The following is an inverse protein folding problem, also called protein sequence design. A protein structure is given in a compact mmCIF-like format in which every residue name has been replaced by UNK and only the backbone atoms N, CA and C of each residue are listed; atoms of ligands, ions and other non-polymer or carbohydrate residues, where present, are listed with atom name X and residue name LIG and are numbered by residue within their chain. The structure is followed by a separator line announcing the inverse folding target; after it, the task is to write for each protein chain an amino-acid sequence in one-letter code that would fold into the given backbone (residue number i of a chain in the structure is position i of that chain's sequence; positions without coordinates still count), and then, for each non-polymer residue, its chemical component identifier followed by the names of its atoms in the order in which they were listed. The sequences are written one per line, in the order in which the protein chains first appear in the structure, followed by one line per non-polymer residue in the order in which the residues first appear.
data_IF_438631560481
#
_entry.id   IF_438631560481
#
_cell.length_a   1.000
_cell.length_b   1.000
_cell.length_c   1.000
_cell.angle_alpha   90.00
_cell.angle_beta   90.00
_cell.angle_gamma   90.00
#
_symmetry.space_group_name_H-M   'P 1'
#
loop_
_entity.id
_entity.type
_entity.pdbx_description
1 polymer ?
#
# COMPACT_ATOMS: atom_id res chain seq x y z
N UNK A 1 25.27 25.70 5.15
CA UNK A 1 25.14 24.36 4.45
C UNK A 1 23.69 22.83 5.06
N UNK A 2 23.64 23.43 6.30
CA UNK A 2 22.68 22.28 6.40
C UNK A 2 21.11 22.84 6.36
N UNK A 3 20.93 24.49 6.79
CA UNK A 3 19.93 24.93 6.34
C UNK A 3 19.53 25.00 5.08
N UNK A 4 20.55 25.62 4.09
CA UNK A 4 20.41 25.32 2.84
C UNK A 4 19.26 23.67 1.92
N UNK A 5 19.98 22.74 2.75
CA UNK A 5 19.13 21.12 2.51
C UNK A 5 17.42 21.55 2.68
N UNK A 6 17.68 21.88 4.15
CA UNK A 6 16.35 21.82 4.64
C UNK A 6 15.43 22.73 4.43
N UNK A 7 15.73 24.04 3.99
CA UNK A 7 14.59 25.25 3.58
C UNK A 7 15.42 25.53 2.10
N UNK A 8 15.53 24.79 1.32
CA UNK A 8 15.70 25.13 -0.36
C UNK A 8 15.47 23.82 -0.93
N UNK A 9 16.44 23.03 -1.04
CA UNK A 9 16.59 22.00 -1.67
C UNK A 9 15.44 20.76 -1.19
N UNK A 10 14.72 20.48 0.04
CA UNK A 10 13.96 19.91 0.25
C UNK A 10 12.73 20.65 -0.19
N UNK A 11 12.44 21.55 0.04
CA UNK A 11 10.84 22.11 -0.28
C UNK A 11 10.85 22.41 -1.96
N UNK A 12 12.45 21.80 -2.98
CA UNK A 12 11.89 21.61 -3.96
C UNK A 12 11.31 20.67 -5.08
N UNK A 13 10.98 19.59 -3.88
CA UNK A 13 10.08 18.47 -4.43
C UNK A 13 8.82 18.59 -4.32
N UNK A 14 8.44 19.69 -3.66
CA UNK A 14 6.95 20.25 -4.01
C UNK A 14 6.22 20.56 -5.37
N UNK A 15 7.08 21.17 -6.32
CA UNK A 15 6.88 22.37 -7.23
C UNK A 15 6.16 21.01 -8.46
N UNK A 16 5.82 21.57 -9.29
CA UNK A 16 5.02 20.27 -10.41
C UNK A 16 6.05 19.70 -10.96
N UNK A 17 6.92 20.34 -11.86
CA UNK A 17 7.53 20.05 -12.79
C UNK A 17 8.71 19.50 -12.18
N UNK A 18 9.05 18.67 -11.36
CA UNK A 18 9.96 18.19 -10.50
C UNK A 18 10.67 17.35 -11.24
N UNK A 19 9.98 16.68 -12.34
CA UNK A 19 10.31 15.45 -13.61
C UNK A 19 11.82 15.97 -14.57
N UNK A 20 11.98 17.31 -14.54
CA UNK A 20 12.90 18.01 -15.32
C UNK A 20 13.74 17.93 -14.84
N UNK A 21 14.62 17.86 -13.04
CA UNK A 21 15.38 18.26 -12.57
C UNK A 21 15.53 16.98 -11.15
N UNK A 22 14.79 15.89 -11.10
CA UNK A 22 14.23 15.04 -10.09
C UNK A 22 16.15 14.35 -9.88
N UNK A 23 16.66 13.64 -10.55
CA UNK A 23 17.95 13.11 -10.54
C UNK A 23 18.97 13.68 -9.95
N UNK A 24 19.10 15.10 -10.32
CA UNK A 24 20.37 16.23 -10.03
C UNK A 24 19.98 16.50 -8.67
N UNK A 25 18.33 16.76 -8.20
CA UNK A 25 17.80 16.88 -6.68
C UNK A 25 18.24 16.02 -5.95
N UNK A 26 17.77 14.53 -6.18
CA UNK A 26 17.79 13.19 -5.60
C UNK A 26 19.56 12.83 -5.08
N UNK A 27 20.35 13.36 -6.31
CA UNK A 27 21.98 13.27 -6.03
C UNK A 27 22.71 14.32 -5.42
N UNK A 28 21.70 15.80 -4.98
CA UNK A 28 21.93 16.48 -3.99
C UNK A 28 21.76 16.30 -3.11
N UNK A 29 20.48 15.64 -2.57
CA UNK A 29 20.21 15.38 -1.16
C UNK A 29 21.16 13.72 -0.77
N UNK A 30 21.39 13.16 -1.30
CA UNK A 30 22.24 12.02 -1.25
C UNK A 30 23.75 11.96 -0.75
N UNK A 31 24.33 13.26 -1.21
CA UNK A 31 25.33 13.64 -1.09
C UNK A 31 25.73 14.78 0.10
N UNK A 32 24.47 15.10 0.17
CA UNK A 32 24.85 15.81 1.44
C UNK A 32 24.48 14.70 2.65
N UNK A 33 23.80 13.54 2.77
CA UNK A 33 23.88 12.37 3.65
C UNK A 33 25.08 11.57 3.49
N UNK A 34 26.11 11.52 2.90
CA UNK A 34 26.97 10.80 2.67
C UNK A 34 28.28 11.37 3.69
N UNK A 35 28.08 12.78 3.65
CA UNK A 35 28.92 13.16 4.90
C UNK A 35 28.28 13.66 6.08
N UNK A 36 27.08 13.56 6.03
CA UNK A 36 26.74 13.84 7.59
C UNK A 36 25.13 13.24 7.42
N UNK A 37 25.64 11.98 8.11
CA UNK A 37 24.11 10.93 7.94
C UNK A 37 23.14 11.39 9.54
N UNK A 38 23.31 12.29 9.98
CA UNK A 38 22.86 13.35 11.48
C UNK A 38 21.57 14.00 10.11
N UNK A 39 21.79 14.32 8.83
CA UNK A 39 20.58 14.75 8.10
C UNK A 39 19.81 13.96 7.93
N UNK A 40 19.66 12.90 7.65
CA UNK A 40 18.95 11.36 6.96
C UNK A 40 17.15 11.59 7.98
N UNK A 41 17.25 11.34 9.45
CA UNK A 41 16.07 11.62 10.02
C UNK A 41 15.45 13.38 9.26
N UNK A 42 15.69 14.30 9.37
CA UNK A 42 14.99 15.23 8.89
C UNK A 42 14.71 15.97 7.16
N UNK A 43 15.75 14.90 6.59
CA UNK A 43 15.42 14.73 5.21
C UNK A 43 14.11 13.60 5.05
N UNK A 44 14.18 12.33 5.60
CA UNK A 44 13.29 11.58 5.10
C UNK A 44 11.85 12.39 5.83
N UNK A 45 11.78 12.71 6.88
CA UNK A 45 10.81 13.64 7.75
C UNK A 45 10.14 14.31 6.60
N UNK A 46 10.98 15.14 6.41
CA UNK A 46 10.74 15.96 4.92
C UNK A 46 10.37 15.52 3.80
N UNK A 47 10.98 14.59 2.78
CA UNK A 47 10.03 14.05 1.93
C UNK A 47 8.69 13.32 2.25
N UNK A 48 8.58 12.68 3.25
CA UNK A 48 7.04 12.20 3.71
C UNK A 48 6.22 13.43 4.42
N UNK A 49 6.54 14.14 4.55
CA UNK A 49 5.76 15.74 4.49
C UNK A 49 5.24 16.48 3.02
N UNK A 50 6.24 16.41 2.49
CA UNK A 50 5.90 16.87 0.88
C UNK A 50 5.37 15.76 -0.24
N UNK A 51 4.96 14.75 0.31
CA UNK A 51 4.53 13.06 -0.35
C UNK A 51 3.49 13.22 -1.40
N UNK A 52 3.36 12.99 -2.29
CA UNK A 52 2.38 13.42 -3.58
C UNK A 52 0.87 12.78 -3.06
N UNK A 53 -0.23 13.46 -3.69
CA UNK A 53 -1.43 12.60 -2.90
C UNK A 53 -2.24 12.72 -4.62
N UNK A 54 -1.78 13.09 -5.72
CA UNK A 54 -2.37 13.24 -6.40
C UNK A 54 -1.74 13.27 -8.13
N UNK A 55 -0.43 12.56 -7.84
CA UNK A 55 0.13 12.68 -8.88
C UNK A 55 1.34 11.34 -8.62
N UNK A 56 0.60 10.10 -9.44
CA UNK A 56 1.51 8.88 -9.44
C UNK A 56 2.92 8.83 -9.44
N UNK A 57 3.14 9.31 -10.90
CA UNK A 57 4.73 9.67 -11.39
C UNK A 57 5.35 10.03 -10.30
N UNK A 58 4.89 11.27 -9.45
CA UNK A 58 5.66 11.87 -8.65
C UNK A 58 5.77 10.99 -7.19
N UNK A 59 4.82 9.97 -6.51
CA UNK A 59 4.76 8.96 -6.02
C UNK A 59 5.87 8.10 -6.42
N UNK A 60 5.96 7.43 -7.80
CA UNK A 60 7.15 6.79 -8.63
C UNK A 60 8.46 7.08 -7.97
N UNK A 61 8.63 8.31 -8.37
CA UNK A 61 10.14 9.30 -8.28
C UNK A 61 10.68 9.19 -6.74
N UNK A 62 9.70 9.62 -5.89
CA UNK A 62 9.33 9.75 -4.45
C UNK A 62 10.02 8.56 -4.00
N UNK A 63 9.40 7.41 -4.17
CA UNK A 63 10.25 6.00 -3.94
C UNK A 63 11.39 5.57 -4.68
N UNK A 64 11.65 6.05 -6.04
CA UNK A 64 13.12 6.04 -6.34
C UNK A 64 14.50 6.77 -4.92
N UNK A 65 13.74 8.33 -4.83
CA UNK A 65 14.92 9.11 -4.16
C UNK A 65 14.50 8.12 -2.55
N UNK A 66 13.70 7.38 -2.09
CA UNK A 66 14.15 7.27 -1.00
C UNK A 66 14.63 5.66 -0.99
N UNK A 67 14.63 5.37 -2.39
CA UNK A 67 15.85 3.74 -2.33
C UNK A 67 16.92 4.21 -2.23
N UNK A 68 17.23 5.40 -3.15
CA UNK A 68 18.53 6.19 -2.88
C UNK A 68 18.77 6.80 -1.91
N UNK A 69 18.54 6.78 -0.78
CA UNK A 69 18.47 7.06 0.07
C UNK A 69 18.77 6.57 1.63
N UNK A 70 18.14 4.73 1.56
CA UNK A 70 18.34 3.72 2.28
C UNK A 70 19.71 3.03 1.80
N UNK A 71 20.44 3.42 0.42
CA UNK A 71 21.53 2.66 0.09
C UNK A 71 22.70 3.23 0.55
N UNK A 72 22.43 4.62 1.34
CA UNK A 72 23.26 5.56 2.16
C UNK A 72 23.07 5.20 3.77
N UNK A 73 21.90 4.61 4.06
CA UNK A 73 21.35 5.17 5.37
C UNK A 73 22.52 4.01 6.60
N UNK A 74 23.10 4.73 7.51
CA UNK A 74 23.21 4.15 8.76
C UNK A 74 22.14 3.77 9.66
N UNK A 75 22.16 2.55 10.26
CA UNK A 75 21.29 1.82 10.70
C UNK A 75 20.60 2.57 12.18
N UNK A 76 21.75 3.58 12.85
CA UNK A 76 21.15 4.26 13.60
C UNK A 76 20.52 5.53 13.33
N UNK A 77 20.34 5.82 11.84
CA UNK A 77 19.13 6.63 11.61
C UNK A 77 17.85 5.77 11.09
N UNK A 78 18.13 5.25 10.52
CA UNK A 78 17.38 4.06 10.21
C UNK A 78 16.02 3.65 11.05
N UNK A 79 16.30 3.13 12.39
CA UNK A 79 15.81 3.35 13.37
C UNK A 79 14.64 4.25 13.87
N UNK A 80 15.10 5.51 13.26
CA UNK A 80 14.45 6.72 13.88
C UNK A 80 13.21 7.07 12.55
N UNK A 81 13.42 6.75 11.45
CA UNK A 81 12.43 7.13 10.25
C UNK A 81 11.61 5.86 10.17
N UNK A 82 12.22 4.31 10.43
CA UNK A 82 11.64 3.01 10.23
C UNK A 82 9.91 3.12 10.23
N UNK A 83 9.65 3.73 11.27
CA UNK A 83 7.95 3.96 11.89
C UNK A 83 7.07 4.44 11.03
N UNK A 84 7.51 6.16 10.19
CA UNK A 84 6.86 6.81 9.45
C UNK A 84 7.13 6.49 8.39
N UNK A 85 8.13 5.96 7.73
CA UNK A 85 8.36 5.59 6.09
C UNK A 85 7.39 4.58 6.06
N UNK A 86 7.66 3.46 6.84
CA UNK A 86 7.07 2.01 6.52
C UNK A 86 5.48 2.47 6.45
N UNK A 87 5.35 2.99 7.54
CA UNK A 87 3.66 3.59 7.44
C UNK A 87 3.19 4.51 6.60
N UNK A 88 4.46 4.74 5.30
CA UNK A 88 4.35 4.95 4.04
C UNK A 88 3.98 4.46 2.74
N UNK A 89 4.90 3.21 3.12
CA UNK A 89 5.08 2.24 1.72
C UNK A 89 3.92 1.20 2.35
N UNK A 90 3.53 1.40 3.43
CA UNK A 90 2.07 0.35 3.29
C UNK A 90 1.02 1.34 3.08
N UNK A 91 1.22 2.61 2.58
CA UNK A 91 0.21 3.41 1.52
C UNK A 91 0.16 3.24 0.13
N UNK A 92 1.63 3.45 -0.58
CA UNK A 92 2.09 3.13 -1.42
C UNK A 92 1.97 1.17 -2.08
N UNK A 93 2.22 0.63 -1.07
CA UNK A 93 1.88 -1.24 -1.47
C UNK A 93 -0.16 -0.79 -1.80
N UNK A 94 -0.56 -0.37 -0.82
CA UNK A 94 -1.98 -0.65 -1.44
C UNK A 94 -2.95 0.15 -2.15
N UNK A 95 -1.79 1.01 -2.95
CA UNK A 95 -2.48 2.13 -3.84
C UNK A 95 -3.14 0.91 -5.36
N UNK A 96 -4.37 1.74 -5.68
CA UNK A 96 -4.78 1.07 -6.92
C UNK A 96 -3.90 0.92 -7.94
N UNK A 97 -3.21 2.33 -8.14
CA UNK A 97 -2.38 1.99 -8.95
C UNK A 97 -0.78 1.79 -9.16
N UNK A 98 -1.31 0.66 -9.78
CA UNK A 98 -0.21 -0.61 -10.18
C UNK A 98 1.32 0.04 -9.49
N UNK A 99 2.02 0.88 -10.72
CA UNK A 99 3.09 1.23 -11.14
C UNK A 99 3.62 1.64 -9.41
N UNK A 100 2.72 2.71 -8.44
CA UNK A 100 2.94 2.86 -7.53
C UNK A 100 3.34 1.66 -6.47
N UNK A 101 2.28 0.71 -6.41
CA UNK A 101 2.38 -0.07 -5.76
C UNK A 101 3.72 -1.41 -5.92
N UNK A 102 3.49 -1.20 -6.89
CA UNK A 102 5.12 -2.45 -8.17
C UNK A 102 6.22 -1.44 -7.20
N UNK A 103 6.99 -0.10 -7.56
CA UNK A 103 7.53 0.48 -7.50
C UNK A 103 8.06 0.40 -6.22
N UNK A 104 7.21 0.28 -4.94
CA UNK A 104 7.36 0.23 -3.38
C UNK A 104 7.80 -1.68 -3.15
N UNK A 105 7.09 -2.50 -3.89
CA UNK A 105 7.45 -3.55 -3.52
C UNK A 105 9.02 -4.06 -4.09
N UNK A 106 9.59 -3.48 -4.93
CA UNK A 106 10.62 -3.56 -5.43
C UNK A 106 11.58 -3.27 -3.73
N UNK A 107 11.40 -2.71 -3.14
CA UNK A 107 12.19 -2.51 -1.80
C UNK A 107 12.83 -3.82 -1.26
N UNK A 108 11.91 -4.81 -1.75
CA UNK A 108 12.18 -6.21 -1.20
C UNK A 108 13.31 -6.58 -2.03
N UNK A 109 13.66 -6.59 -3.22
CA UNK A 109 14.90 -6.70 -3.91
C UNK A 109 15.92 -6.31 -3.74
N UNK A 110 15.83 -5.33 -2.94
CA UNK A 110 17.62 -4.57 -2.64
C UNK A 110 17.45 -5.27 -1.24
N UNK A 111 18.88 -5.97 -1.74
CA UNK A 111 19.69 -6.43 -0.02
C UNK A 111 20.25 -5.80 0.89
N UNK A 112 20.10 -4.71 0.82
CA UNK A 112 20.59 -3.46 2.02
C UNK A 112 19.39 -3.20 2.64
N UNK A 113 18.57 -2.86 1.67
CA UNK A 113 16.86 -2.20 2.17
C UNK A 113 16.53 -3.38 3.12
N UNK A 114 16.79 -4.87 2.61
CA UNK A 114 16.21 -6.06 3.07
C UNK A 114 16.93 -6.52 4.79
N UNK A 115 18.06 -6.06 4.63
CA UNK A 115 18.99 -6.45 6.28
C UNK A 115 18.44 -5.50 7.00
N UNK A 116 18.21 -4.00 6.84
CA UNK A 116 17.63 -3.31 7.52
C UNK A 116 16.40 -3.63 8.17
N UNK A 117 15.70 -4.51 7.13
CA UNK A 117 14.03 -4.50 7.58
C UNK A 117 14.21 -6.11 8.41
N UNK A 118 15.12 -6.75 8.15
CA UNK A 118 15.34 -7.86 8.79
C UNK A 118 15.77 -7.62 10.63
N UNK A 119 16.76 -6.98 9.94
CA UNK A 119 17.20 -6.42 12.34
C UNK A 119 16.21 -5.57 12.53
N UNK A 120 15.20 -4.96 12.05
CA UNK A 120 14.24 -4.55 12.44
C UNK A 120 12.55 -5.22 12.43
N UNK A 121 12.72 -6.08 12.24
CA UNK A 121 11.31 -7.00 11.74
C UNK A 121 10.47 -7.34 12.75
N UNK A 122 10.57 -6.89 13.95
CA UNK A 122 9.67 -7.04 14.83
C UNK A 122 8.96 -5.81 15.26
N UNK A 123 9.07 -4.51 14.46
CA UNK A 123 9.00 -2.71 14.15
C UNK A 123 8.16 -3.01 12.81
N UNK A 124 8.77 -3.15 11.64
CA UNK A 124 8.21 -2.95 10.13
C UNK A 124 7.07 -4.29 9.83
N UNK A 125 7.89 -5.42 10.10
CA UNK A 125 5.94 -6.07 9.73
C UNK A 125 5.24 -6.17 10.74
N UNK A 126 4.74 -5.66 11.68
CA UNK A 126 3.43 -5.18 12.48
C UNK A 126 2.86 -4.26 11.62
N UNK A 127 3.68 -2.68 10.85
CA UNK A 127 3.21 -1.98 10.04
C UNK A 127 2.64 -2.47 8.54
N UNK A 128 3.60 -3.65 8.03
CA UNK A 128 3.34 -3.51 6.26
C UNK A 128 2.33 -4.65 6.83
N UNK A 129 2.17 -5.77 7.03
CA UNK A 129 1.13 -7.10 7.11
C UNK A 129 -0.16 -6.76 7.10
N UNK A 130 -0.88 -5.82 7.74
CA UNK A 130 -2.02 -5.72 7.23
C UNK A 130 -2.53 -5.12 5.96
N UNK A 131 -1.65 -4.16 5.78
CA UNK A 131 -1.41 -3.88 4.06
C UNK A 131 -1.43 -5.17 3.49
N UNK A 132 -0.47 -5.92 2.91
CA UNK A 132 -0.15 -6.75 2.39
C UNK A 132 -0.95 -8.04 2.46
N UNK A 133 -1.15 -8.00 3.50
CA UNK A 133 -2.08 -9.90 3.67
C UNK A 133 -3.98 -9.41 3.56
N UNK A 134 -4.18 -8.14 2.86
CA UNK A 134 -5.20 -7.58 2.30
C UNK A 134 -5.26 -7.51 1.02
N UNK A 135 -4.06 -7.16 0.15
CA UNK A 135 -3.75 -6.74 -1.03
C UNK A 135 -3.52 -8.25 -1.80
N UNK A 136 -3.43 -8.95 -1.16
CA UNK A 136 -2.91 -10.22 -2.01
C UNK A 136 -4.05 -11.46 -1.77
N UNK A 137 -5.38 -10.77 -1.40
CA UNK A 137 -6.64 -10.81 -1.42
C UNK A 137 -8.04 -10.25 -2.45
N UNK A 138 -7.20 -8.85 -2.27
CA UNK A 138 -8.48 -7.80 -2.70
C UNK A 138 -7.42 -6.96 -4.04
N UNK A 139 -6.79 -7.37 -4.51
CA UNK A 139 -5.74 -6.46 -5.49
C UNK A 139 -6.59 -7.10 -6.99
N UNK A 140 -6.69 -6.09 -8.11
CA UNK A 140 -7.19 -6.53 -9.73
C UNK A 140 -6.28 -7.05 -10.16
N UNK A 141 -4.80 -6.77 -10.30
CA UNK A 141 -4.02 -7.11 -10.97
C UNK A 141 -2.53 -8.08 -10.50
N UNK A 142 -2.75 -9.11 -11.07
CA UNK A 142 -2.29 -10.53 -10.58
C UNK A 142 -0.52 -10.49 -10.22
N UNK A 143 0.12 -9.21 -10.90
CA UNK A 143 1.32 -9.05 -10.78
C UNK A 143 2.23 -8.83 -9.78
N UNK A 144 0.98 -7.50 -9.27
CA UNK A 144 1.18 -7.05 -7.66
C UNK A 144 0.89 -7.90 -6.75
N UNK A 145 0.00 -9.13 -6.94
CA UNK A 145 -0.70 -10.19 -6.05
C UNK A 145 0.54 -11.18 -5.77
N UNK A 146 1.32 -11.29 -6.88
CA UNK A 146 2.20 -12.64 -6.45
C UNK A 146 3.50 -11.80 -6.06
N UNK A 147 4.41 -10.63 -6.71
CA UNK A 147 4.63 -9.28 -5.64
C UNK A 147 4.60 -9.83 -4.21
N UNK A 148 3.59 -9.39 -3.31
CA UNK A 148 2.90 -9.22 -2.32
C UNK A 148 2.76 -10.71 -1.67
N UNK A 149 2.63 -11.91 -2.47
CA UNK A 149 2.97 -13.14 -2.08
C UNK A 149 4.17 -13.74 -1.41
N UNK A 150 4.85 -13.42 -2.34
CA UNK A 150 6.75 -13.21 -2.30
C UNK A 150 7.45 -12.47 -1.11
N UNK A 151 6.72 -11.39 -0.45
CA UNK A 151 7.04 -10.51 0.30
C UNK A 151 6.33 -11.18 1.77
N UNK A 152 5.25 -11.90 1.75
CA UNK A 152 4.68 -12.50 2.86
C UNK A 152 5.50 -13.60 3.19
N UNK A 153 6.23 -14.39 2.04
CA UNK A 153 6.82 -15.61 2.10
C UNK A 153 8.60 -15.26 2.75
N UNK A 154 8.71 -14.40 2.19
CA UNK A 154 10.01 -13.58 3.24
C UNK A 154 10.06 -13.04 4.45
N UNK A 155 8.64 -12.73 5.27
CA UNK A 155 8.09 -12.09 6.59
C UNK A 155 7.98 -13.62 7.55
N UNK A 156 7.57 -14.03 6.63
CA UNK A 156 7.41 -15.92 7.35
C UNK A 156 8.54 -16.62 7.23
N UNK A 157 9.73 -16.25 6.65
CA UNK A 157 10.86 -16.74 6.25
C UNK A 157 11.65 -15.96 7.39
N UNK A 158 11.66 -14.83 7.49
CA UNK A 158 11.98 -13.75 8.30
C UNK A 158 12.01 -13.91 10.08
N UNK A 159 10.46 -14.26 10.27
CA UNK A 159 10.08 -14.53 11.83
C UNK A 159 8.83 -15.23 11.86
N UNK A 160 8.56 -16.87 11.46
CA UNK A 160 7.68 -17.27 11.30
C UNK A 160 6.59 -16.88 12.35
N UNK A 161 6.75 -16.81 13.98
CA UNK A 161 6.31 -16.92 15.19
C UNK A 161 5.24 -15.62 15.07
N UNK A 162 5.99 -14.26 14.50
CA UNK A 162 5.42 -12.85 14.69
C UNK A 162 4.52 -13.18 13.66
N UNK A 163 4.62 -13.52 12.60
CA UNK A 163 3.97 -13.70 11.02
C UNK A 163 2.57 -14.51 11.84
N UNK A 164 3.18 -16.02 12.49
CA UNK A 164 1.11 -16.68 12.52
C UNK A 164 0.72 -15.27 13.78
N UNK A 165 1.53 -15.03 14.76
CA UNK A 165 0.77 -14.09 15.69
C UNK A 165 0.18 -13.01 14.81
N UNK A 166 0.67 -11.61 14.21
CA UNK A 166 0.26 -11.08 13.23
C UNK A 166 -1.06 -11.65 12.34
N UNK A 167 -1.20 -12.75 11.81
CA UNK A 167 -1.92 -13.57 11.20
C UNK A 167 -3.08 -13.85 12.01
N UNK A 168 -3.21 -14.40 13.72
CA UNK A 168 -4.04 -13.99 14.18
C UNK A 168 -4.98 -13.11 14.77
N UNK A 169 -3.93 -12.10 14.55
CA UNK A 169 -4.42 -11.01 15.24
C UNK A 169 -5.32 -9.86 13.97
N UNK A 170 -4.92 -10.33 13.10
CA UNK A 170 -5.54 -9.31 11.72
C UNK A 170 -6.87 -10.16 11.55
N UNK A 171 -7.32 -11.38 11.36
CA UNK A 171 -8.17 -11.95 11.67
C UNK A 171 -9.79 -11.78 12.90
N UNK A 172 -8.84 -11.74 13.62
CA UNK A 172 -9.50 -10.86 14.95
C UNK A 172 -9.82 -9.98 15.12
N UNK A 173 -9.31 -8.97 14.43
CA UNK A 173 -9.51 -8.04 14.26
C UNK A 173 -10.33 -7.35 13.57
N UNK A 174 -10.49 -8.04 12.01
CA UNK A 174 -11.90 -7.87 10.85
C UNK A 174 -12.80 -8.73 11.76
N UNK A 175 -12.72 -9.95 12.18
CA UNK A 175 -14.63 -10.47 12.89
C UNK A 175 -14.93 -9.16 13.66
N UNK A 176 -13.96 -8.55 14.82
CA UNK A 176 -14.04 -7.61 15.68
C UNK A 176 -14.70 -6.33 14.47
N UNK A 177 -14.55 -5.79 13.72
CA UNK A 177 -15.26 -4.50 12.61
C UNK A 177 -16.18 -5.38 12.09
N UNK A 178 -16.39 -6.56 11.61
CA UNK A 178 -17.28 -6.65 11.04
C UNK A 178 -18.70 -7.33 12.28
N UNK A 179 -18.54 -7.13 13.18
CA UNK A 179 -19.20 -7.41 14.30
C UNK A 179 -19.69 -5.72 14.36
N UNK A 180 -18.78 -5.14 14.97
CA UNK A 180 -19.47 -3.58 15.13
C UNK A 180 -20.38 -3.26 14.08
N UNK A 181 -20.09 -3.38 13.07
CA UNK A 181 -20.50 -3.15 11.45
C UNK A 181 -21.60 -3.33 11.64
N UNK A 182 -22.00 -4.56 11.87
CA UNK A 182 -23.75 -5.37 12.11
C UNK A 182 -24.16 -4.73 13.53
N UNK A 183 -23.85 -4.69 14.39
CA UNK A 183 -23.94 -3.89 15.56
C UNK A 183 -24.66 -2.39 15.37
N UNK A 184 -24.10 -1.76 14.11
CA UNK A 184 -24.15 -0.51 14.16
C UNK A 184 -25.67 -0.47 13.13
N UNK A 185 -25.42 -1.28 12.08
CA UNK A 185 -26.98 -1.43 11.50
C UNK A 185 -28.05 -1.82 11.54
N UNK A 186 -27.98 -2.80 12.54
CA UNK A 186 -29.21 -2.60 14.07
C UNK A 186 -29.53 -1.76 14.70
N UNK A 187 -28.51 -1.14 15.41
CA UNK A 187 -28.94 0.06 16.06
C UNK A 187 -29.49 1.31 15.05
N UNK A 188 -28.99 1.32 13.47
CA UNK A 188 -29.84 2.76 12.67
C UNK A 188 -31.28 1.96 11.99
N UNK A 189 -31.43 0.60 12.18
CA UNK A 189 -32.87 -0.21 11.67
C UNK A 189 -33.62 -0.14 12.92
N UNK A 190 -33.69 -0.03 14.24
CA UNK A 190 -34.28 0.48 15.18
C UNK A 190 -34.43 1.89 15.31
N UNK A 191 -34.07 2.50 14.72
CA UNK A 191 -33.94 3.88 14.83
C UNK A 191 -34.75 4.47 13.80
N UNK A 192 -35.07 3.76 12.85
CA UNK A 192 -35.90 3.69 11.41
C UNK A 192 -37.04 3.46 12.00
N UNK A 193 -37.13 2.29 12.50
CA UNK A 193 -38.46 1.42 13.17
C UNK A 193 -39.02 2.32 14.05
N UNK A 194 -38.47 2.99 15.23
CA UNK A 194 -39.02 3.99 15.78
C UNK A 194 -39.32 5.28 15.26
N UNK A 195 -39.04 5.81 14.11
CA UNK A 195 -39.10 7.21 13.44
C UNK A 195 -40.47 6.84 12.46
N UNK A 196 -40.35 5.57 12.10
CA UNK A 196 -41.65 5.02 11.06
C UNK A 196 -42.70 5.03 12.01
N UNK A 197 -42.69 4.58 13.20
CA UNK A 197 -43.31 4.16 14.22
C UNK A 197 -43.99 5.82 14.60
N UNK A 198 -43.56 6.51 14.62
CA UNK A 198 -43.98 7.91 15.32
C UNK A 198 -44.58 8.80 14.33
N UNK A 199 -44.53 8.16 12.82
CA UNK A 199 -45.51 8.75 11.68
C UNK A 199 -46.57 7.61 12.03
N UNK A 200 -47.52 7.80 12.96
CA UNK A 200 -48.97 7.40 12.72
C UNK A 200 -49.39 8.40 11.09
N UNK A 201 -50.21 7.69 10.37
CA UNK A 201 -51.24 8.51 9.39
C UNK A 201 -51.31 9.66 10.48
N UNK A 202 -51.17 11.20 9.55
CA UNK A 202 -52.48 12.22 10.30
C UNK A 202 -53.80 11.95 9.20
N UNK A 203 -55.01 11.57 9.70
CA UNK A 203 -55.40 11.84 9.35
C UNK A 203 -56.33 12.91 8.40
N UNK A 204 -57.01 12.37 6.96
CA UNK A 204 -57.63 13.93 6.65
C UNK A 204 -59.11 14.30 7.38
N UNK A 205 -58.97 15.35 8.64
CA UNK A 205 -60.43 15.50 8.99
C UNK A 205 -61.10 16.85 7.91
N UNK A 206 -62.16 15.96 7.17
CA UNK A 206 -62.80 16.69 6.51
C UNK A 206 -64.35 15.81 7.33
N UNK A 207 -65.52 16.95 7.16
CA UNK A 207 -66.51 16.72 7.16
C UNK A 207 -67.10 17.85 8.15
N UNK A 208 -68.20 18.95 7.58
CA UNK A 208 -68.69 19.92 8.83
C UNK A 208 -69.10 21.39 7.97
N UNK A 209 -69.32 21.23 7.49
CA UNK A 209 -69.64 23.15 6.98
C UNK A 209 -71.00 23.75 7.43
N UNK A 210 -70.89 24.57 7.92
CA UNK A 210 -72.56 25.17 8.25
C UNK A 210 -72.22 26.74 8.94
N UNK A 211 -72.12 27.86 8.62
CA UNK A 211 -72.81 28.90 8.37
C UNK A 211 -72.49 30.07 10.04
N UNK A 212 -71.13 30.87 9.81
CA UNK A 212 -71.19 31.45 10.61
C UNK A 212 -70.18 32.98 10.18
N UNK A 213 -71.16 34.40 10.40
CA UNK A 213 -70.18 35.11 9.54
C UNK A 213 -69.51 36.41 10.43
N UNK A 214 -68.03 36.39 9.60
CA UNK A 214 -67.30 37.35 9.80
C UNK A 214 -67.34 38.51 11.17
N UNK A 215 -65.85 38.46 11.45
CA UNK A 215 -65.57 39.99 11.51
C UNK A 215 -63.88 39.36 12.23
N UNK A 216 -62.98 40.56 11.67
CA UNK A 216 -61.67 39.96 11.85
C UNK A 216 -61.28 41.45 12.47
N UNK A 217 -59.68 41.09 12.94
CA UNK A 217 -58.35 41.26 13.47
C UNK A 217 -58.00 42.12 14.54
N UNK A 218 -57.00 42.40 15.43
CA UNK A 218 -55.60 42.33 15.08
C UNK A 218 -54.73 42.56 16.16
N UNK A 219 -54.51 41.02 16.42
CA UNK A 219 -52.79 41.21 16.98
C UNK A 219 -52.18 42.29 17.89
N UNK A 220 -52.13 41.92 19.31
CA UNK A 220 -50.94 42.09 19.92
C UNK A 220 -50.61 40.91 20.78
N UNK A 221 -49.18 40.58 20.91
CA UNK A 221 -47.97 41.08 20.73
C UNK A 221 -47.07 39.40 20.26
N UNK A 222 -46.08 39.69 19.32
CA UNK A 222 -44.96 40.64 19.84
C UNK A 222 -43.54 39.74 19.75
N UNK A 223 -43.64 39.34 18.34
CA UNK A 223 -42.10 38.58 18.00
C UNK A 223 -41.41 39.75 17.17
N UNK A 224 -39.71 39.98 17.90
CA UNK A 224 -38.83 40.40 17.10
C UNK A 224 -37.16 39.48 17.38
N UNK A 225 -36.85 39.00 16.12
CA UNK A 225 -35.65 37.80 16.02
C UNK A 225 -34.61 38.54 15.21
N UNK A 226 -33.80 37.90 15.47
CA UNK A 226 -32.42 37.95 14.69
C UNK A 226 -31.32 36.94 14.63
N UNK A 227 -30.29 36.25 13.85
CA UNK A 227 -30.80 36.72 12.00
C UNK A 227 -29.87 35.47 11.70
N UNK A 228 -30.37 34.34 10.69
CA UNK A 228 -30.03 33.49 10.25
C UNK A 228 -30.47 33.31 8.69
N UNK A 229 -29.89 34.14 7.53
CA UNK A 229 -29.70 33.77 6.14
C UNK A 229 -29.34 34.95 5.39
N UNK A 230 -29.03 34.46 3.66
CA UNK A 230 -29.26 33.52 3.44
C UNK A 230 -27.58 33.24 2.46
N UNK A 231 -27.28 32.08 1.95
CA UNK A 231 -27.17 31.85 0.26
C UNK A 231 -27.05 30.42 -0.07
N UNK A 232 -27.78 30.21 -1.34
CA UNK A 232 -27.99 28.49 -2.37
C UNK A 232 -27.82 28.98 -3.40
N UNK A 233 -27.32 28.18 -4.36
CA UNK A 233 -26.93 28.37 -5.43
C UNK A 233 -26.31 27.09 -6.07
N UNK A 234 -26.78 26.12 -7.10
CA UNK A 234 -27.77 25.60 -7.68
C UNK A 234 -27.44 24.21 -8.32
N UNK A 235 -29.03 23.60 -8.25
CA UNK A 235 -29.18 22.52 -8.86
C UNK A 235 -29.00 22.31 -10.33
N UNK A 236 -28.37 21.03 -10.92
CA UNK A 236 -28.68 21.04 -12.14
C UNK A 236 -28.42 19.55 -12.28
N UNK A 237 -28.97 18.63 -12.79
CA UNK A 237 -28.70 16.92 -13.44
C UNK A 237 -29.85 16.95 -14.33
N UNK A 238 -29.25 16.05 -15.40
CA UNK A 238 -30.30 15.83 -16.96
C UNK A 238 -30.09 14.34 -16.89
N UNK A 239 -30.82 13.74 -16.80
CA UNK A 239 -31.45 12.44 -16.97
C UNK A 239 -31.27 11.45 -18.14
N UNK A 240 -30.61 10.48 -18.67
CA UNK A 240 -31.33 9.37 -19.68
C UNK A 240 -30.44 8.40 -19.25
N UNK A 241 -31.88 7.41 -19.29
CA UNK A 241 -31.83 5.89 -18.94
C UNK A 241 -31.75 4.90 -20.17
N UNK A 242 -31.25 3.65 -20.10
CA UNK A 242 -31.28 2.25 -20.41
C UNK A 242 -30.51 1.17 -19.63
N UNK A 243 -31.45 -0.08 -19.67
CA UNK A 243 -31.98 -1.00 -18.74
C UNK A 243 -31.36 -2.12 -19.36
N UNK A 244 -30.60 -3.42 -18.61
CA UNK A 244 -30.57 -4.22 -19.14
C UNK A 244 -30.18 -5.01 -17.62
N UNK A 245 -30.81 -6.67 -17.29
CA UNK A 245 -30.54 -7.32 -16.17
C UNK A 245 -30.18 -8.72 -16.52
N UNK A 246 -30.25 -9.96 -15.80
CA UNK A 246 -28.79 -10.10 -15.48
C UNK A 246 -28.52 -11.81 -15.79
N UNK A 247 -27.69 -12.15 -16.27
CA UNK A 247 -27.38 -13.65 -16.88
C UNK A 247 -26.17 -14.00 -15.15
N UNK A 248 -26.56 -15.24 -14.92
CA UNK A 248 -25.87 -15.74 -13.77
C UNK A 248 -24.92 -16.71 -14.19
N UNK A 249 -23.95 -16.74 -13.84
CA UNK A 249 -22.66 -18.09 -13.38
C UNK A 249 -22.64 -18.79 -11.99
N UNK A 250 -22.06 -19.85 -11.71
CA UNK A 250 -22.08 -20.52 -10.68
C UNK A 250 -20.80 -21.36 -10.61
N UNK A 251 -19.62 -21.70 -9.42
CA UNK A 251 -19.50 -22.73 -9.13
C UNK A 251 -18.16 -21.86 -7.68
N UNK A 252 -18.12 -23.32 -6.93
CA UNK A 252 -17.45 -23.31 -5.71
C UNK A 252 -15.31 -23.45 -6.28
N UNK A 253 -14.22 -23.06 -5.24
CA UNK A 253 -13.94 -24.42 -4.23
C UNK A 253 -13.21 -22.81 -3.54
N UNK A 254 -13.20 -24.24 -1.75
CA UNK A 254 -12.59 -24.52 -0.57
C UNK A 254 -10.50 -24.35 -0.93
N UNK A 255 -10.24 -23.90 0.02
CA UNK A 255 -8.89 -23.90 -0.14
C UNK A 255 -8.54 -24.86 1.18
N UNK A 256 -8.22 -25.82 1.72
CA UNK A 256 -8.04 -26.72 2.45
C UNK A 256 -7.02 -27.64 2.45
N UNK A 257 -6.27 -27.36 3.45
CA UNK A 257 -5.13 -28.19 3.45
C UNK A 257 -4.20 -29.25 2.24
N UNK A 258 -2.92 -28.79 2.30
CA UNK A 258 -1.93 -29.75 1.90
C UNK A 258 -0.69 -30.00 2.38
N UNK A 259 -0.76 -31.22 3.45
CA UNK A 259 0.54 -30.97 3.99
C UNK A 259 1.10 -32.73 4.22
N UNK A 260 1.81 -32.96 3.05
CA UNK A 260 2.70 -34.08 3.80
C UNK A 260 3.69 -34.41 3.12
N UNK A 261 4.94 -35.06 3.87
CA UNK A 261 6.35 -35.68 3.50
C UNK A 261 6.27 -37.38 2.95
N UNK A 262 7.31 -37.31 2.43
CA UNK A 262 7.31 -38.81 1.09
C UNK A 262 7.42 -40.16 2.03
N UNK A 263 7.01 -41.20 2.02
CA UNK A 263 7.82 -42.66 2.67
C UNK A 263 8.03 -43.14 1.33
N UNK A 264 9.38 -44.10 1.66
CA UNK A 264 10.38 -44.90 0.92
C UNK A 264 9.98 -46.49 0.37
N UNK A 265 11.05 -46.67 -0.65
CA UNK A 265 11.26 -47.64 -0.95
C UNK A 265 10.32 -48.78 -1.70
N UNK A 266 10.84 -50.03 -1.94
CA UNK A 266 12.04 -50.76 -2.84
C UNK A 266 11.34 -52.16 -3.44
N UNK A 267 12.65 -52.24 -4.45
CA UNK A 267 12.48 -53.61 -5.40
C UNK A 267 12.15 -54.10 -5.79
N UNK A 268 11.89 -54.90 -7.48
CA UNK A 268 11.24 -55.59 -8.57
C UNK A 268 12.06 -55.56 -9.76
N UNK A 269 12.79 -56.56 -9.44
CA UNK A 269 13.99 -57.05 -11.02
C UNK A 269 13.14 -57.77 -12.15
N UNK A 270 13.54 -57.97 -13.15
CA UNK A 270 14.79 -58.15 -14.05
C UNK A 270 14.60 -58.10 -15.47
N UNK A 271 15.92 -58.37 -16.15
CA UNK A 271 15.82 -58.84 -17.43
C UNK A 271 15.21 -58.03 -18.77
N UNK A 272 15.33 -57.67 -20.17
CA UNK A 272 17.06 -57.64 -20.71
C UNK A 272 16.98 -57.34 -22.25
N UNK A 273 18.00 -57.00 -22.96
CA UNK A 273 19.24 -57.21 -23.19
C UNK A 273 19.96 -56.03 -24.38
N UNK A 274 21.03 -56.08 -24.35
CA UNK A 274 21.72 -55.30 -25.32
C UNK A 274 21.68 -53.88 -25.64
N UNK A 275 22.96 -53.03 -25.96
CA UNK A 275 23.99 -53.41 -26.25
C UNK A 275 25.14 -52.65 -26.71
N UNK A 276 26.37 -52.73 -26.77
CA UNK A 276 27.46 -51.59 -27.99
C UNK A 276 28.52 -50.91 -27.41
N UNK A 277 29.78 -51.04 -27.26
CA UNK A 277 30.94 -50.38 -27.65
C UNK A 277 30.84 -48.85 -26.47
N UNK A 278 32.50 -48.74 -26.01
CA UNK A 278 32.63 -47.63 -26.00
C UNK A 278 34.22 -47.03 -26.65
N UNK A 279 34.23 -45.51 -26.17
CA UNK A 279 35.63 -44.93 -26.29
C UNK A 279 35.24 -43.47 -26.03
N UNK A 280 36.36 -42.69 -25.59
CA UNK A 280 37.13 -43.01 -25.23
C UNK A 280 37.73 -41.64 -23.85
N UNK A 281 38.82 -41.29 -23.02
CA UNK A 281 39.20 -41.20 -22.13
C UNK A 281 39.16 -39.74 -22.10
N UNK A 282 39.01 -38.61 -21.26
CA UNK A 282 39.30 -37.48 -20.79
C UNK A 282 41.15 -37.52 -20.50
N UNK A 283 41.97 -36.83 -20.33
CA UNK A 283 42.95 -36.04 -19.25
C UNK A 283 43.60 -34.54 -19.54
N UNK A 284 43.81 -33.74 -18.66
CA UNK A 284 44.51 -32.77 -19.08
C UNK A 284 46.31 -32.66 -18.80
N UNK A 285 46.85 -32.09 -17.77
CA UNK A 285 47.29 -30.59 -17.46
C UNK A 285 48.18 -29.76 -18.22
N UNK A 286 48.72 -28.26 -17.39
CA UNK A 286 50.23 -28.02 -17.25
C UNK A 286 50.75 -27.00 -18.31
N UNK A 287 50.52 -25.02 -17.57
CA UNK A 287 51.57 -24.81 -17.20
C UNK A 287 52.62 -24.12 -18.23
N UNK A 288 52.39 -22.67 -18.24
CA UNK A 288 53.72 -21.93 -18.26
C UNK A 288 54.98 -21.90 -19.15
N UNK A 289 55.94 -20.52 -20.14
CA UNK A 289 56.71 -20.42 -19.55
C UNK A 289 57.00 -18.88 -19.96
N UNK A 290 57.49 -17.69 -19.55
CA UNK A 290 58.35 -16.51 -19.81
C UNK A 290 58.23 -15.75 -20.84
N UNK A 291 58.22 -14.47 -20.79
CA UNK A 291 59.28 -13.25 -21.37
C UNK A 291 59.17 -13.18 -22.93
N UNK A 292 59.59 -11.13 -23.17
CA UNK A 292 60.24 -10.63 -22.38
C UNK A 292 59.91 -8.95 -23.29
N UNK A 293 59.92 -7.87 -22.85
CA UNK A 293 60.44 -6.73 -23.03
C UNK A 293 60.18 -6.18 -24.36
N UNK A 294 60.03 -4.71 -24.30
CA UNK A 294 60.73 -3.89 -24.08
C UNK A 294 60.34 -2.06 -24.18
N UNK A 295 60.70 -1.20 -23.86
CA UNK A 295 61.10 0.09 -24.46
C UNK A 295 59.70 1.26 -24.63
N UNK A 296 59.46 1.93 -23.58
CA UNK A 296 59.29 3.90 -24.20
C UNK A 296 60.34 4.56 -24.60
N UNK A 297 60.86 5.37 -25.25
CA UNK A 297 59.50 6.79 -25.33
C UNK A 297 59.34 7.31 -26.65
N UNK A 298 58.60 8.42 -26.15
CA UNK A 298 58.59 10.02 -26.40
C UNK A 298 58.96 10.35 -28.08
N UNK A 299 57.64 11.14 -29.06
CA UNK A 299 58.26 12.12 -29.53
C UNK A 299 56.80 13.06 -29.90
N UNK A 300 57.02 14.54 -29.74
CA UNK A 300 55.72 15.49 -30.09
C UNK A 300 54.55 14.87 -30.43
#
# INVERSE_FOLDING_TARGET
HKQFLVKVLLPLHKVKVLSLYHAQLAYCVVQFLEKDASLTEPVVRGLLKFWPKTCSQKEVMFLGEIEEILDVIEPPQFVKIQEPLFRQIAKCVSSPHFQVAERALYFWNNEYAMSLIEDNNAVIMPIMFPALYRISKEHWNQTIVALVYNVLKTFMEMNSKLFDELTASYKAERQKEKKREREREELWKRLHELESARRPDAPLVDGGAGSGTAAGGSLAAGAAGSQLNPNALTLSATSTSSSSSPSSVTSASNLTAASQAPPPGSTGTSLQQAGGSATSSATSPNAATNNAAAAAPLSK
#
